data_IF_715668923747
#
_entry.id   IF_715668923747
#
_cell.length_a   1.000
_cell.length_b   1.000
_cell.length_c   1.000
_cell.angle_alpha   90.00
_cell.angle_beta   90.00
_cell.angle_gamma   90.00
#
_symmetry.space_group_name_H-M   'P 1'
#
loop_
_entity.id
_entity.type
_entity.pdbx_description
1 polymer ?
#
# COMPACT_ATOMS: atom_id res chain seq x y z
N UNK A 1 28.80 -12.19 -15.21
CA UNK A 1 27.35 -12.67 -13.99
C UNK A 1 27.52 -11.81 -12.69
N UNK A 2 26.52 -11.11 -12.79
CA UNK A 2 27.15 -9.98 -11.89
C UNK A 2 25.65 -10.06 -10.89
N UNK A 3 25.63 -10.54 -9.69
CA UNK A 3 24.82 -11.22 -8.84
C UNK A 3 24.89 -9.91 -7.81
N UNK A 4 24.30 -8.72 -7.59
CA UNK A 4 24.04 -8.12 -6.22
C UNK A 4 23.00 -7.19 -6.53
N UNK A 5 21.78 -7.61 -6.26
CA UNK A 5 21.19 -7.08 -5.29
C UNK A 5 20.41 -6.23 -4.82
N UNK A 6 18.81 -6.36 -4.92
CA UNK A 6 18.17 -5.12 -5.00
C UNK A 6 18.66 -4.61 -3.42
N UNK A 7 19.44 -3.26 -3.82
CA UNK A 7 19.79 -2.50 -3.03
C UNK A 7 18.83 -0.98 -2.94
N UNK A 8 17.61 -0.89 -3.20
CA UNK A 8 16.49 -0.16 -2.99
C UNK A 8 16.11 -0.28 -1.66
N UNK A 9 16.42 0.53 -0.53
CA UNK A 9 16.56 0.73 0.72
C UNK A 9 14.57 0.91 1.02
N UNK A 10 14.30 -0.19 1.63
CA UNK A 10 13.00 -0.53 2.62
C UNK A 10 12.58 0.70 3.63
N UNK A 11 11.76 1.78 3.09
CA UNK A 11 11.83 3.25 3.42
C UNK A 11 10.48 2.32 4.27
N UNK A 12 10.06 2.65 5.82
CA UNK A 12 9.60 2.12 6.68
C UNK A 12 8.63 3.13 7.13
N UNK A 13 7.17 3.25 6.89
CA UNK A 13 6.49 4.85 7.51
C UNK A 13 5.35 4.06 8.29
N UNK A 14 5.21 5.04 9.30
CA UNK A 14 4.26 4.62 10.65
C UNK A 14 2.92 4.86 10.09
N UNK A 15 2.05 4.20 10.85
CA UNK A 15 0.46 4.48 10.61
C UNK A 15 0.11 5.82 10.52
N UNK A 16 0.89 7.10 11.59
CA UNK A 16 0.52 8.65 10.73
C UNK A 16 0.30 8.36 9.44
N UNK A 17 1.67 8.21 9.03
CA UNK A 17 1.96 8.89 7.59
C UNK A 17 0.93 7.52 6.54
N UNK A 18 0.70 6.16 6.81
CA UNK A 18 -0.08 5.85 5.78
C UNK A 18 -1.28 6.28 6.42
N UNK A 19 -1.79 7.02 7.19
CA UNK A 19 -3.33 7.75 7.17
C UNK A 19 -3.30 8.71 6.00
N UNK A 20 -1.86 9.56 5.93
CA UNK A 20 -1.62 10.75 4.75
C UNK A 20 -1.89 9.91 3.47
N UNK A 21 -1.08 8.88 3.50
CA UNK A 21 -1.15 8.52 2.28
C UNK A 21 -2.14 7.56 1.34
N UNK A 22 -2.81 7.38 1.88
CA UNK A 22 -3.87 6.27 1.87
C UNK A 22 -5.35 7.02 2.01
N UNK A 23 -5.45 8.01 2.99
CA UNK A 23 -6.93 8.70 3.11
C UNK A 23 -7.68 8.01 4.19
N UNK A 24 -7.81 6.86 4.34
CA UNK A 24 -8.18 6.38 5.35
C UNK A 24 -7.99 6.22 6.94
N UNK A 25 -9.00 5.86 7.63
CA UNK A 25 -9.12 6.04 9.03
C UNK A 25 -8.21 4.84 9.76
N UNK A 26 -7.49 4.95 10.68
CA UNK A 26 -7.22 3.90 11.42
C UNK A 26 -7.62 2.40 11.57
N UNK A 27 -9.15 2.67 11.89
CA UNK A 27 -9.72 1.04 11.77
C UNK A 27 -10.17 0.62 10.31
N UNK A 28 -9.97 1.66 9.04
CA UNK A 28 -10.24 1.05 7.80
C UNK A 28 -9.04 0.33 7.58
N UNK A 29 -7.84 0.88 7.81
CA UNK A 29 -6.29 0.21 7.47
C UNK A 29 -6.19 -1.00 8.24
N UNK A 30 -6.52 -1.23 9.44
CA UNK A 30 -6.86 -2.55 10.37
C UNK A 30 -7.50 -3.43 10.09
N UNK A 31 -8.93 -3.43 9.60
CA UNK A 31 -10.14 -4.04 8.65
C UNK A 31 -9.32 -4.34 7.22
N UNK A 32 -8.75 -3.82 6.84
CA UNK A 32 -8.03 -4.42 5.00
C UNK A 32 -7.30 -5.25 5.37
N UNK A 33 -6.03 -4.32 6.54
CA UNK A 33 -4.90 -5.56 6.74
C UNK A 33 -5.51 -6.93 7.30
N UNK A 34 -6.47 -6.94 7.78
CA UNK A 34 -6.87 -8.49 8.28
C UNK A 34 -7.79 -9.50 7.36
N UNK A 35 -8.47 -8.37 6.36
CA UNK A 35 -8.89 -9.08 5.30
C UNK A 35 -7.79 -9.41 3.83
N UNK A 36 -6.72 -8.85 4.26
CA UNK A 36 -5.78 -8.86 3.32
C UNK A 36 -5.85 -7.92 2.14
N UNK A 37 -6.50 -7.06 1.88
CA UNK A 37 -6.77 -5.99 1.00
C UNK A 37 -5.45 -5.12 1.17
N UNK A 38 -4.75 -4.97 2.47
CA UNK A 38 -3.98 -3.93 2.80
C UNK A 38 -2.69 -4.42 2.99
N UNK A 39 -1.47 -3.46 2.91
CA UNK A 39 -0.09 -4.73 3.20
C UNK A 39 -0.38 -4.59 4.81
N UNK A 40 0.36 -5.96 5.22
CA UNK A 40 0.46 -6.35 6.90
C UNK A 40 1.47 -5.32 7.05
N UNK A 41 1.19 -4.94 8.22
CA UNK A 41 2.11 -4.17 9.04
C UNK A 41 3.50 -5.24 9.19
N UNK A 42 4.50 -4.74 8.90
CA UNK A 42 5.80 -5.10 9.61
C UNK A 42 6.29 -4.69 11.16
N UNK A 43 6.40 -5.77 12.19
CA UNK A 43 6.96 -5.74 13.37
C UNK A 43 8.40 -5.30 13.45
N UNK A 44 8.72 -4.13 13.63
CA UNK A 44 10.22 -3.28 13.71
C UNK A 44 10.76 -3.76 15.09
N UNK A 45 9.90 -3.70 16.07
CA UNK A 45 10.76 -4.47 17.11
C UNK A 45 9.75 -3.85 18.67
N UNK A 46 9.36 -4.74 19.83
CA UNK A 46 8.92 -4.31 20.98
C UNK A 46 7.25 -4.21 20.27
N UNK A 47 6.56 -2.99 20.64
CA UNK A 47 5.23 -2.30 20.18
C UNK A 47 5.38 -1.39 19.09
N UNK A 48 6.25 -1.16 18.82
CA UNK A 48 6.65 -0.48 17.34
C UNK A 48 6.10 -1.46 16.09
N UNK A 49 5.17 -1.00 15.20
CA UNK A 49 4.46 -1.33 14.20
C UNK A 49 4.87 -0.10 13.10
N UNK A 50 5.07 -0.80 11.44
CA UNK A 50 5.56 -0.11 10.64
C UNK A 50 4.80 -0.68 9.04
N UNK A 51 4.53 -0.05 8.11
CA UNK A 51 4.55 -0.65 6.86
C UNK A 51 5.72 -0.51 5.75
N UNK A 52 5.77 -1.05 4.81
CA UNK A 52 6.57 -1.01 3.92
C UNK A 52 5.81 0.15 2.62
N UNK A 53 6.86 1.36 2.67
CA UNK A 53 6.20 2.35 1.85
C UNK A 53 6.17 2.18 0.67
N UNK A 54 7.10 1.20 0.29
CA UNK A 54 6.51 1.14 -1.57
C UNK A 54 5.51 -0.14 -1.53
N UNK A 55 5.42 -0.64 -0.53
CA UNK A 55 3.85 -1.66 -1.01
C UNK A 55 3.07 -0.83 -0.55
N UNK A 56 2.89 0.19 0.43
CA UNK A 56 1.63 1.11 0.67
C UNK A 56 1.02 1.89 -1.08
N UNK A 57 2.28 2.22 -1.17
CA UNK A 57 2.47 2.92 -2.82
C UNK A 57 1.86 2.09 -4.37
N UNK A 58 2.26 0.92 -4.20
CA UNK A 58 2.06 -0.15 -5.03
C UNK A 58 0.33 -0.15 -4.83
N UNK A 59 -0.50 -0.07 -3.58
CA UNK A 59 -1.42 -0.35 -3.39
C UNK A 59 -2.03 0.57 -3.97
N UNK A 60 -1.88 1.56 -3.42
CA UNK A 60 -2.53 3.01 -4.10
C UNK A 60 -2.86 3.25 -5.56
N UNK A 61 -1.50 2.80 -6.06
CA UNK A 61 -1.38 2.73 -7.36
C UNK A 61 -2.92 1.84 -8.08
N UNK A 62 -2.58 0.58 -7.57
CA UNK A 62 -4.06 -0.70 -7.38
C UNK A 62 -4.80 0.31 -7.63
N UNK A 63 -5.31 1.07 -6.23
CA UNK A 63 -6.63 1.35 -6.08
C UNK A 63 -7.15 2.16 -7.73
N UNK A 64 -5.70 3.69 -7.47
CA UNK A 64 -6.34 4.48 -8.46
C UNK A 64 -6.29 3.69 -10.06
N UNK A 65 -6.06 2.72 -10.16
CA UNK A 65 -6.08 1.90 -11.40
C UNK A 65 -7.46 1.32 -11.72
N UNK A 66 -7.71 0.51 -10.60
CA UNK A 66 -9.20 0.23 -10.53
C UNK A 66 -10.41 1.02 -10.83
N UNK A 67 -10.11 2.34 -10.11
CA UNK A 67 -10.97 3.31 -10.21
C UNK A 67 -11.32 3.45 -11.70
N UNK A 68 -10.21 3.48 -12.18
CA UNK A 68 -9.84 4.37 -13.33
C UNK A 68 -10.30 3.23 -14.92
N UNK A 69 -10.01 1.70 -14.49
CA UNK A 69 -10.63 0.85 -15.28
C UNK A 69 -11.71 0.73 -15.26
N UNK A 70 -12.94 1.30 -14.37
CA UNK A 70 -14.17 1.04 -14.10
C UNK A 70 -14.79 2.38 -15.01
N UNK A 71 -14.13 3.29 -15.57
CA UNK A 71 -14.41 4.71 -16.33
C UNK A 71 -13.71 4.14 -17.75
N UNK A 72 -12.90 3.78 -18.08
CA UNK A 72 -12.60 3.43 -19.06
C UNK A 72 -13.34 2.19 -19.93
N UNK A 73 -13.57 1.21 -19.40
CA UNK A 73 -14.90 0.13 -19.53
C UNK A 73 -16.38 1.10 -20.05
N UNK A 74 -16.91 1.82 -19.88
CA UNK A 74 -17.66 3.25 -20.23
C UNK A 74 -17.30 4.01 -21.44
N UNK A 75 -16.21 3.86 -21.87
CA UNK A 75 -15.49 5.04 -23.25
C UNK A 75 -15.57 3.65 -24.59
N UNK A 76 -15.30 2.54 -24.04
CA UNK A 76 -15.25 1.71 -25.52
C UNK A 76 -16.25 0.85 -26.13
N UNK A 77 -17.40 1.71 -25.84
CA UNK A 77 -18.49 1.62 -26.97
C UNK A 77 -19.41 2.63 -27.57
N UNK A 78 -18.46 3.24 -28.46
CA UNK A 78 -19.57 4.28 -29.37
C UNK A 78 -19.05 3.82 -30.70
#
# INVERSE_FOLDING_TARGET
MNTARNDEPVEFIRLPEVIKLVGYKTSKIYEMAKTGEFPKQVKLGGRSVAWVKSEVVAWNRAQVEAARADQEASTESR
#
